data_IF_058883097391
#
_entry.id   IF_058883097391
#
_cell.length_a   1.000
_cell.length_b   1.000
_cell.length_c   1.000
_cell.angle_alpha   90.00
_cell.angle_beta   90.00
_cell.angle_gamma   90.00
#
_symmetry.space_group_name_H-M   'P 1'
#
loop_
_entity.id
_entity.type
_entity.pdbx_description
1 polymer ?
#
# COMPACT_ATOMS: atom_id res chain seq x y z
N UNK A 1 -26.03 14.81 10.65
CA UNK A 1 -26.19 13.05 10.25
C UNK A 1 -25.11 12.60 10.13
N UNK A 2 -24.82 11.19 11.31
CA UNK A 2 -23.89 10.53 10.34
C UNK A 2 -23.81 9.83 9.78
N UNK A 3 -23.20 9.38 8.36
CA UNK A 3 -23.33 8.88 7.46
C UNK A 3 -22.91 7.98 7.28
N UNK A 4 -23.68 6.87 7.49
CA UNK A 4 -23.05 5.37 7.74
C UNK A 4 -22.25 4.73 6.73
N UNK A 5 -20.85 4.81 7.18
CA UNK A 5 -20.05 4.10 5.81
C UNK A 5 -20.34 3.07 5.80
N UNK A 6 -20.65 2.37 4.41
CA UNK A 6 -20.25 0.82 4.22
C UNK A 6 -19.64 0.31 4.84
N UNK A 7 -19.83 -1.39 5.48
CA UNK A 7 -18.64 -1.90 6.14
C UNK A 7 -17.45 -2.39 5.32
N UNK A 8 -17.26 -2.51 4.10
CA UNK A 8 -16.61 -3.59 3.09
C UNK A 8 -15.55 -1.79 2.80
N UNK A 9 -16.09 -0.70 2.89
CA UNK A 9 -15.03 0.34 2.70
C UNK A 9 -14.68 0.55 4.33
N UNK A 10 -15.17 1.01 4.98
CA UNK A 10 -14.55 0.69 6.32
C UNK A 10 -13.23 -0.13 6.97
N UNK A 11 -13.78 -1.60 6.10
CA UNK A 11 -12.94 -2.81 5.66
C UNK A 11 -11.67 -2.25 5.10
N UNK A 12 -11.72 -1.82 4.45
CA UNK A 12 -10.25 -0.87 3.21
C UNK A 12 -10.02 -0.21 4.07
N UNK A 13 -10.25 1.06 4.67
CA UNK A 13 -9.81 2.17 5.49
C UNK A 13 -8.62 1.56 6.62
N UNK A 14 -9.51 0.64 7.02
CA UNK A 14 -8.57 0.22 8.56
C UNK A 14 -7.16 -1.07 8.08
N UNK A 15 -7.82 -1.80 6.81
CA UNK A 15 -6.37 -2.39 6.58
C UNK A 15 -5.13 -0.98 5.93
N UNK A 16 -5.67 0.06 5.61
CA UNK A 16 -4.39 0.99 4.90
C UNK A 16 -4.20 1.92 6.13
N UNK A 17 -4.96 1.68 7.41
CA UNK A 17 -4.24 2.54 8.75
C UNK A 17 -3.59 1.75 9.12
N UNK A 18 -4.21 0.15 9.50
CA UNK A 18 -2.97 -0.68 10.30
C UNK A 18 -1.86 -1.02 9.54
N UNK A 19 -1.81 -0.68 8.41
CA UNK A 19 -0.35 -0.94 7.29
C UNK A 19 0.12 0.13 6.64
N UNK A 20 -0.29 1.16 5.98
CA UNK A 20 0.63 2.34 5.78
C UNK A 20 0.62 3.41 6.57
N UNK A 21 -0.81 3.65 7.76
CA UNK A 21 -0.96 4.13 8.49
C UNK A 21 0.14 3.91 9.99
N UNK A 22 0.98 2.70 10.11
CA UNK A 22 1.58 2.17 11.21
C UNK A 22 3.37 2.71 10.91
N UNK A 23 3.50 3.41 9.89
CA UNK A 23 4.44 4.39 9.64
C UNK A 23 4.46 5.50 10.21
N UNK A 24 5.52 5.66 10.86
CA UNK A 24 5.72 7.11 11.86
C UNK A 24 5.42 8.20 11.46
N UNK A 25 5.65 8.30 9.89
CA UNK A 25 5.63 9.72 8.93
C UNK A 25 4.52 9.71 8.39
N UNK A 26 3.64 8.78 8.42
CA UNK A 26 2.73 8.34 7.78
C UNK A 26 1.08 9.22 8.63
N UNK A 27 0.50 9.64 8.20
CA UNK A 27 -1.19 9.99 9.09
C UNK A 27 -2.11 9.88 8.14
N UNK A 28 -2.84 8.73 8.03
CA UNK A 28 -4.00 8.46 7.53
C UNK A 28 -5.49 8.91 8.02
N UNK A 29 -5.76 10.07 6.72
CA UNK A 29 -7.33 10.69 7.88
C UNK A 29 -8.06 9.72 7.49
N UNK A 30 -9.39 9.95 8.10
CA UNK A 30 -10.87 9.41 8.37
C UNK A 30 -11.16 9.56 7.01
N UNK A 31 -11.86 8.08 6.42
CA UNK A 31 -12.63 8.05 5.50
C UNK A 31 -13.34 8.98 5.31
N UNK A 32 -13.84 9.81 3.95
CA UNK A 32 -14.78 10.82 3.66
C UNK A 32 -15.34 10.67 2.47
N UNK A 33 -16.54 10.99 2.06
CA UNK A 33 -17.29 11.26 0.56
C UNK A 33 -16.69 12.37 0.58
N UNK A 34 -16.66 12.57 -1.36
CA UNK A 34 -15.99 13.58 -1.63
C UNK A 34 -17.00 13.29 -3.48
N UNK A 35 -18.26 14.12 -3.65
CA UNK A 35 -18.72 13.76 -5.01
C UNK A 35 -19.25 12.35 -4.43
N UNK A 36 -19.15 11.37 -5.36
CA UNK A 36 -19.36 10.02 -5.88
C UNK A 36 -18.56 8.88 -5.48
N UNK A 37 -17.08 9.62 -4.63
CA UNK A 37 -16.28 9.14 -4.45
C UNK A 37 -15.81 9.19 -2.91
N UNK A 38 -15.22 7.48 -2.83
CA UNK A 38 -15.06 7.51 -1.18
C UNK A 38 -13.41 7.90 -1.25
N UNK A 39 -12.43 8.32 -0.37
CA UNK A 39 -11.21 9.13 -0.35
C UNK A 39 -10.52 8.91 1.05
N UNK A 40 -9.37 8.22 1.16
CA UNK A 40 -8.67 7.52 1.93
C UNK A 40 -7.31 8.69 1.53
N UNK A 41 -7.17 9.73 2.30
CA UNK A 41 -6.11 10.34 2.40
C UNK A 41 -4.78 10.21 3.31
N UNK A 42 -3.93 10.17 2.46
CA UNK A 42 -2.09 9.85 3.37
C UNK A 42 -1.99 10.87 3.51
N UNK A 43 -1.03 11.51 4.57
CA UNK A 43 -0.37 12.52 4.65
C UNK A 43 0.94 12.00 5.21
N UNK A 44 1.81 12.61 4.21
CA UNK A 44 3.52 12.08 4.36
C UNK A 44 4.49 13.04 4.47
N UNK A 45 4.86 13.20 5.80
CA UNK A 45 5.43 14.40 6.69
C UNK A 45 7.06 14.31 5.62
N UNK A 46 7.58 13.12 4.70
CA UNK A 46 8.43 13.29 3.83
C UNK A 46 8.35 13.12 2.46
N UNK A 47 8.41 14.18 1.79
CA UNK A 47 8.06 14.40 0.46
C UNK A 47 8.70 13.32 -0.54
N UNK A 48 9.71 12.23 -0.33
CA UNK A 48 10.30 11.43 -1.13
C UNK A 48 9.55 9.84 -0.60
N UNK A 49 9.13 10.00 0.29
CA UNK A 49 8.44 8.99 0.67
C UNK A 49 6.80 9.07 0.14
N UNK A 50 6.21 9.96 0.02
CA UNK A 50 4.88 10.40 -0.82
C UNK A 50 4.83 10.21 -1.96
N UNK A 51 6.27 10.47 -2.42
CA UNK A 51 6.62 9.65 -4.26
C UNK A 51 6.23 8.70 -3.81
N UNK A 52 7.50 7.77 -3.60
CA UNK A 52 7.18 6.34 -3.06
C UNK A 52 5.79 6.10 -3.03
N UNK A 53 5.11 6.34 -2.35
CA UNK A 53 4.06 5.20 -1.83
C UNK A 53 2.69 5.90 -3.06
N UNK A 54 2.82 6.99 -3.84
CA UNK A 54 2.35 7.57 -4.77
C UNK A 54 2.84 6.56 -6.24
N UNK A 55 3.42 6.02 -6.69
CA UNK A 55 3.80 5.16 -7.27
C UNK A 55 3.81 3.27 -7.12
N UNK A 56 3.65 2.90 -5.47
CA UNK A 56 3.19 1.81 -5.67
C UNK A 56 2.00 0.91 -5.10
N UNK A 57 1.02 2.16 -4.28
CA UNK A 57 -0.02 2.20 -3.71
C UNK A 57 -1.17 1.75 -4.60
N UNK A 58 -2.33 1.13 -4.89
CA UNK A 58 -3.12 0.95 -5.12
C UNK A 58 -4.32 2.05 -4.89
N UNK A 59 -4.17 3.22 -6.07
CA UNK A 59 -4.96 4.19 -6.10
C UNK A 59 -6.44 3.93 -5.51
N UNK A 60 -6.83 2.56 -6.57
CA UNK A 60 -8.73 2.54 -6.40
C UNK A 60 -8.80 0.78 -6.10
N UNK A 61 -9.54 1.27 -4.73
CA UNK A 61 -10.48 -0.35 -5.08
C UNK A 61 -11.94 -0.05 -5.06
N UNK A 62 -12.55 -0.93 -5.83
CA UNK A 62 -13.89 -1.32 -5.90
C UNK A 62 -14.29 -1.94 -4.92
N UNK A 63 -16.02 -1.42 -5.14
CA UNK A 63 -16.46 -2.27 -3.94
C UNK A 63 -17.84 -1.59 -4.20
N UNK A 64 -18.96 -3.05 -4.64
CA UNK A 64 -20.28 -2.52 -5.29
C UNK A 64 -20.60 -1.18 -5.91
N UNK A 65 -19.73 -1.13 -6.53
CA UNK A 65 -20.20 -0.09 -7.90
C UNK A 65 -19.72 1.25 -7.05
N UNK A 66 -19.25 1.44 -6.11
CA UNK A 66 -18.28 2.51 -5.58
C UNK A 66 -17.03 2.77 -5.09
N UNK A 67 -16.20 3.38 -5.72
CA UNK A 67 -14.58 3.33 -5.00
C UNK A 67 -14.05 4.00 -3.98
N UNK A 68 -13.12 3.31 -3.33
CA UNK A 68 -12.42 3.98 -2.44
C UNK A 68 -11.20 4.08 -3.46
N UNK A 69 -10.58 6.17 -3.18
CA UNK A 69 -9.53 6.34 -3.76
C UNK A 69 -8.95 6.77 -2.63
N UNK A 70 -7.72 6.39 -3.01
CA UNK A 70 -6.39 6.77 -2.26
C UNK A 70 -5.64 7.44 -2.80
N UNK A 71 -5.63 8.90 -1.87
CA UNK A 71 -4.71 10.08 -2.26
C UNK A 71 -3.49 10.20 -1.35
N UNK A 72 -2.28 10.75 -1.77
CA UNK A 72 -1.10 11.07 -1.45
C UNK A 72 -1.07 12.25 -1.17
N UNK A 73 -0.28 12.56 -0.13
CA UNK A 73 -0.39 14.48 -0.06
C UNK A 73 1.25 14.67 0.84
N UNK A 74 1.65 15.52 0.77
CA UNK A 74 3.08 15.70 1.60
C UNK A 74 2.49 17.08 2.35
N UNK A 75 2.72 17.13 3.86
CA UNK A 75 2.59 18.17 4.85
C UNK A 75 1.06 18.32 4.51
N UNK A 76 0.45 19.40 4.22
CA UNK A 76 -0.34 20.30 4.87
C UNK A 76 -1.71 19.99 3.54
N UNK A 77 -1.39 18.90 2.54
CA UNK A 77 -2.97 18.14 2.02
C UNK A 77 -2.74 19.87 0.84
N UNK A 78 -1.69 20.53 0.73
CA UNK A 78 -2.29 21.45 -0.42
C UNK A 78 -2.13 21.31 -2.05
N UNK A 79 -1.60 19.47 -2.19
CA UNK A 79 -0.73 19.02 -3.15
C UNK A 79 -1.32 17.73 -3.02
N UNK A 80 -2.24 16.99 -4.14
CA UNK A 80 -2.04 15.56 -4.53
C UNK A 80 -0.64 15.63 -4.94
N UNK A 81 0.33 14.56 -4.24
CA UNK A 81 1.30 13.62 -5.17
C UNK A 81 1.19 12.66 -6.09
N UNK A 82 1.08 13.01 -7.29
CA UNK A 82 1.44 11.97 -7.67
C UNK A 82 2.30 11.43 -8.61
N UNK A 83 2.05 10.20 -8.89
CA UNK A 83 3.73 9.26 -9.94
C UNK A 83 3.49 10.11 -11.12
N UNK A 84 4.57 10.80 -11.36
CA UNK A 84 4.45 11.32 -12.53
C UNK A 84 5.74 10.98 -13.57
N UNK A 85 5.20 10.31 -14.82
CA UNK A 85 6.34 9.62 -15.70
C UNK A 85 5.92 8.66 -16.56
N UNK A 86 6.78 9.26 -18.20
CA UNK A 86 6.49 7.88 -18.89
C UNK A 86 6.13 6.58 -18.26
N UNK A 87 5.33 5.70 -19.02
CA UNK A 87 5.34 4.47 -18.52
C UNK A 87 6.11 3.42 -18.60
N UNK A 88 7.00 3.78 -20.10
CA UNK A 88 8.38 2.79 -20.67
C UNK A 88 9.09 3.07 -20.21
N UNK A 89 9.66 3.97 -19.39
CA UNK A 89 10.81 4.86 -18.34
C UNK A 89 10.60 4.41 -17.02
N UNK A 90 9.15 4.23 -16.38
CA UNK A 90 8.68 4.05 -15.17
C UNK A 90 9.32 2.20 -15.02
N UNK A 91 8.92 1.64 -16.25
CA UNK A 91 9.23 -0.13 -15.77
C UNK A 91 10.75 -0.88 -15.52
N UNK A 92 11.37 0.32 -15.20
CA UNK A 92 12.67 -0.05 -14.39
C UNK A 92 12.95 -0.85 -12.96
N UNK A 93 12.99 -2.32 -12.75
CA UNK A 93 13.20 -2.84 -11.37
C UNK A 93 14.48 -2.24 -10.61
N UNK A 94 15.04 -0.86 -11.06
CA UNK A 94 15.50 -0.15 -9.49
C UNK A 94 15.22 0.40 -9.62
N UNK A 95 14.43 1.33 -10.60
CA UNK A 95 13.55 2.72 -9.93
C UNK A 95 12.42 2.21 -8.86
N UNK A 96 11.52 0.82 -9.31
CA UNK A 96 11.11 -0.12 -8.81
C UNK A 96 11.39 -0.38 -7.16
N UNK A 97 12.54 -0.65 -7.33
CA UNK A 97 12.76 -1.25 -5.67
C UNK A 97 13.49 0.23 -5.09
N UNK A 98 13.40 1.28 -5.60
CA UNK A 98 13.69 2.41 -4.98
C UNK A 98 12.97 3.34 -4.50
N UNK A 99 11.46 3.13 -5.44
CA UNK A 99 10.11 3.33 -4.64
C UNK A 99 9.75 3.03 -3.84
N UNK A 100 10.02 1.73 -3.40
CA UNK A 100 9.21 1.18 -2.33
C UNK A 100 10.39 1.07 -1.28
N UNK A 101 11.50 1.48 -1.58
CA UNK A 101 12.43 1.46 -0.10
C UNK A 101 11.80 2.92 0.48
N UNK A 102 11.69 3.94 -0.47
CA UNK A 102 11.43 5.22 0.09
C UNK A 102 9.66 5.56 0.36
N UNK A 103 9.00 4.37 0.09
CA UNK A 103 7.78 4.35 0.38
C UNK A 103 7.62 3.39 1.80
N UNK A 104 8.31 2.52 2.12
CA UNK A 104 8.20 1.44 3.01
C UNK A 104 9.08 1.68 4.08
N UNK A 105 10.32 2.04 3.99
CA UNK A 105 11.33 1.93 4.88
C UNK A 105 11.60 2.47 6.28
N UNK A 106 10.51 2.94 6.21
CA UNK A 106 10.45 3.64 8.11
C UNK A 106 8.68 3.17 8.51
N UNK A 107 8.49 2.22 7.63
CA UNK A 107 7.39 1.22 7.90
C UNK A 107 7.82 -0.09 9.20
N UNK A 108 6.87 -0.09 10.53
CA UNK A 108 7.74 -1.02 11.24
C UNK A 108 7.55 -2.63 11.19
N UNK A 109 6.87 -2.88 9.75
CA UNK A 109 6.68 -4.29 9.39
C UNK A 109 7.36 -4.58 8.45
N UNK A 110 7.83 -3.41 7.43
CA UNK A 110 8.97 -3.17 6.15
C UNK A 110 10.40 -4.04 6.79
N UNK A 111 10.78 -4.86 6.14
CA UNK A 111 11.95 -5.30 6.47
C UNK A 111 13.58 -4.49 5.38
N UNK A 112 12.63 -5.06 4.31
CA UNK A 112 14.17 -5.07 3.24
C UNK A 112 13.13 -5.16 1.22
N UNK A 113 13.44 -4.33 0.26
CA UNK A 113 13.26 -5.27 -0.69
C UNK A 113 14.65 -5.25 -1.65
N UNK A 114 14.59 -5.60 -2.74
CA UNK A 114 15.79 -6.46 -3.53
C UNK A 114 15.31 -6.93 -4.50
N UNK A 115 16.04 -6.60 -5.43
CA UNK A 115 16.13 -7.74 -6.65
C UNK A 115 16.88 -8.96 -6.92
N UNK A 116 15.87 -9.91 -7.25
CA UNK A 116 15.90 -11.24 -7.68
C UNK A 116 16.64 -11.89 -8.39
N UNK A 117 16.24 -11.43 -9.33
CA UNK A 117 16.61 -11.68 -10.91
C UNK A 117 16.86 -10.42 -11.62
N UNK A 118 17.74 -10.43 -12.71
CA UNK A 118 17.87 -9.42 -13.40
C UNK A 118 18.20 -9.30 -14.73
N UNK A 119 17.94 -10.78 -14.84
CA UNK A 119 18.56 -11.61 -16.29
C UNK A 119 17.90 -10.99 -17.80
N UNK A 120 18.09 -10.61 -18.91
CA UNK A 120 17.66 -10.07 -19.83
C UNK A 120 16.74 -10.61 -20.27
N UNK A 121 16.38 -12.42 -20.41
CA UNK A 121 15.81 -13.23 -20.78
C UNK A 121 14.41 -13.36 -19.73
N UNK A 122 14.26 -12.98 -18.83
CA UNK A 122 12.78 -13.41 -18.21
C UNK A 122 11.65 -12.77 -18.59
N UNK A 123 10.60 -13.02 -18.64
CA UNK A 123 9.65 -11.94 -18.98
C UNK A 123 9.39 -10.92 -18.34
N UNK A 124 9.70 -11.00 -16.79
CA UNK A 124 9.32 -9.74 -15.62
C UNK A 124 10.18 -10.21 -14.79
N UNK A 125 11.12 -8.92 -14.58
CA UNK A 125 12.08 -8.60 -13.63
C UNK A 125 11.45 -9.11 -12.32
N UNK A 126 12.37 -9.68 -11.34
CA UNK A 126 11.79 -10.13 -9.93
C UNK A 126 12.28 -8.95 -8.73
N UNK A 127 11.32 -8.22 -8.34
CA UNK A 127 11.70 -7.60 -6.88
C UNK A 127 11.20 -8.41 -5.60
N UNK A 128 11.60 -8.80 -4.79
CA UNK A 128 11.35 -9.72 -3.13
C UNK A 128 11.60 -8.72 -1.87
N UNK A 129 10.49 -8.21 -1.67
CA UNK A 129 9.82 -7.34 -0.66
C UNK A 129 9.66 -8.25 0.49
N UNK A 130 10.52 -7.85 1.62
CA UNK A 130 10.13 -8.79 2.47
C UNK A 130 9.54 -8.13 4.23
N UNK A 131 8.87 -8.51 4.56
CA UNK A 131 8.21 -8.18 6.25
C UNK A 131 8.50 -8.88 7.29
N UNK A 132 8.36 -8.03 8.14
CA UNK A 132 8.35 -8.52 9.30
C UNK A 132 7.34 -9.82 9.73
N UNK A 133 7.56 -10.56 10.21
CA UNK A 133 6.59 -11.83 10.42
C UNK A 133 5.92 -11.09 11.91
N UNK A 134 4.47 -10.25 11.43
CA UNK A 134 3.72 -9.63 12.04
C UNK A 134 2.34 -10.17 11.91
N UNK A 135 1.53 -10.28 12.75
CA UNK A 135 -0.41 -10.33 12.43
C UNK A 135 -0.75 -8.73 13.04
N UNK A 136 -1.38 -8.35 11.83
CA UNK A 136 -2.39 -7.57 11.93
C UNK A 136 -4.20 -7.49 12.37
N UNK A 137 -4.19 -7.10 13.34
CA UNK A 137 -5.45 -6.90 14.00
C UNK A 137 -6.17 -6.32 12.93
N UNK A 138 -7.50 -6.63 12.60
CA UNK A 138 -8.67 -5.56 11.74
C UNK A 138 -10.00 -5.70 12.80
N UNK A 139 -10.82 -5.10 13.16
CA UNK A 139 -12.43 -5.19 13.81
C UNK A 139 -12.75 -6.02 12.51
N UNK A 140 -13.53 -7.03 12.78
CA UNK A 140 -14.44 -7.69 12.03
C UNK A 140 -15.28 -7.03 12.78
N UNK A 141 -16.69 -6.85 11.55
CA UNK A 141 -17.99 -6.55 12.72
C UNK A 141 -18.93 -7.55 12.49
N UNK A 142 -18.43 -9.23 12.15
CA UNK A 142 -19.47 -9.98 11.84
C UNK A 142 -19.65 -10.46 13.46
N UNK A 143 -20.94 -10.51 13.72
CA UNK A 143 -21.42 -10.08 15.05
C UNK A 143 -21.43 -11.59 15.49
N UNK A 144 -21.24 -12.84 14.79
CA UNK A 144 -21.07 -13.83 15.46
C UNK A 144 -19.71 -14.20 15.68
N UNK A 145 -19.03 -13.62 15.86
CA UNK A 145 -17.43 -13.80 16.18
C UNK A 145 -16.98 -13.62 17.55
N UNK A 146 -17.02 -14.09 18.32
CA UNK A 146 -16.82 -14.41 19.76
C UNK A 146 -15.70 -12.89 19.99
N UNK A 147 -15.03 -13.30 19.20
CA UNK A 147 -13.51 -11.90 19.74
C UNK A 147 -13.56 -11.05 18.59
N UNK A 148 -14.48 -10.77 17.69
CA UNK A 148 -14.80 -9.48 16.90
C UNK A 148 -13.35 -8.93 16.01
N UNK A 149 -12.56 -9.94 15.79
CA UNK A 149 -11.12 -9.64 14.82
C UNK A 149 -10.83 -10.64 14.27
N UNK A 150 -11.00 -10.21 12.80
CA UNK A 150 -10.24 -10.51 12.00
C UNK A 150 -7.90 -10.21 11.87
N UNK A 151 -7.36 -11.71 12.09
CA UNK A 151 -6.28 -11.66 11.75
C UNK A 151 -5.43 -11.59 10.46
N UNK A 152 -4.24 -10.82 10.51
CA UNK A 152 -3.93 -11.17 8.94
C UNK A 152 -2.83 -10.83 8.91
N UNK A 153 -1.71 -11.79 8.24
CA UNK A 153 -0.17 -11.66 8.01
C UNK A 153 -0.19 -10.19 7.62
N UNK A 154 0.56 -9.54 8.18
CA UNK A 154 1.20 -8.35 7.69
C UNK A 154 1.17 -8.33 6.24
N UNK A 155 2.25 -9.13 5.50
CA UNK A 155 2.95 -9.81 4.09
C UNK A 155 1.59 -9.69 3.37
N UNK A 156 0.35 -10.05 3.87
CA UNK A 156 -0.66 -10.41 3.35
C UNK A 156 -1.68 -9.52 2.85
N UNK A 157 -1.68 -8.35 4.13
CA UNK A 157 -2.22 -7.19 3.72
C UNK A 157 -1.32 -6.21 2.85
N UNK A 158 -0.36 -6.17 3.07
CA UNK A 158 0.43 -5.46 1.74
C UNK A 158 0.60 -5.69 0.39
N UNK A 159 0.42 -6.94 0.25
CA UNK A 159 0.32 -7.65 -0.77
C UNK A 159 -1.26 -6.92 -1.39
N UNK A 160 -2.22 -6.67 -0.82
CA UNK A 160 -3.66 -6.39 -1.34
C UNK A 160 -3.77 -4.59 -1.30
N UNK A 161 -2.64 -4.01 -0.82
CA UNK A 161 -2.78 -2.40 -0.86
C UNK A 161 -1.36 -2.54 -1.69
N UNK A 162 -0.44 -2.95 -2.30
CA UNK A 162 0.23 -2.98 -3.27
C UNK A 162 -0.53 -3.48 -4.80
N UNK A 163 -0.65 -4.75 -4.78
CA UNK A 163 -0.92 -5.66 -5.96
C UNK A 163 -1.19 -4.64 -7.06
N UNK A 164 -1.77 -3.32 -7.65
CA UNK A 164 -2.15 -2.63 -8.95
C UNK A 164 -0.68 -1.97 -8.95
N UNK A 165 0.68 -1.62 -8.55
CA UNK A 165 1.25 -0.97 -8.86
C UNK A 165 1.90 -0.61 -10.56
N UNK A 166 2.30 0.58 -10.80
CA UNK A 166 2.19 0.92 -11.86
C UNK A 166 3.35 0.00 -12.60
N UNK A 167 3.89 -0.79 -12.49
CA UNK A 167 5.70 -1.09 -12.85
C UNK A 167 4.87 -2.79 -13.52
N UNK A 168 4.29 -2.86 -14.71
CA UNK A 168 3.93 -4.12 -15.03
C UNK A 168 4.94 -4.52 -15.57
N UNK A 169 5.99 -4.51 -15.64
CA UNK A 169 7.15 -5.67 -16.17
C UNK A 169 7.66 -6.29 -15.09
N UNK A 170 7.23 -5.50 -13.64
CA UNK A 170 8.17 -5.93 -12.12
C UNK A 170 7.12 -6.33 -11.22
N UNK A 171 7.81 -7.97 -11.32
CA UNK A 171 7.01 -8.82 -10.25
C UNK A 171 7.58 -8.50 -9.29
N UNK A 172 6.31 -8.60 -8.16
CA UNK A 172 6.69 -8.18 -6.87
C UNK A 172 5.98 -9.64 -6.07
N UNK A 173 7.70 -9.88 -5.50
CA UNK A 173 7.16 -11.13 -4.40
C UNK A 173 6.90 -10.83 -2.82
N UNK A 174 5.71 -10.84 -2.40
CA UNK A 174 5.84 -10.52 -0.88
C UNK A 174 6.14 -11.75 -0.05
N UNK A 175 7.02 -11.68 0.72
CA UNK A 175 7.45 -12.37 1.96
C UNK A 175 7.30 -11.79 3.07
N UNK A 176 7.46 -13.12 3.85
CA UNK A 176 8.15 -12.86 5.51
C UNK A 176 9.30 -13.94 5.67
N UNK A 177 10.02 -14.65 4.53
CA UNK A 177 10.97 -15.27 5.42
C UNK A 177 12.46 -14.52 4.54
N UNK A 178 13.33 -14.43 4.98
CA UNK A 178 14.37 -14.15 4.51
C UNK A 178 15.07 -14.77 3.43
N UNK A 179 15.07 -14.68 2.08
CA UNK A 179 15.47 -15.47 1.36
C UNK A 179 16.68 -15.07 1.28
N UNK A 180 17.87 -16.19 1.45
CA UNK A 180 19.43 -16.04 1.08
C UNK A 180 19.46 -16.34 -0.35
N UNK A 181 20.35 -15.17 -0.91
CA UNK A 181 20.43 -15.95 -2.53
C UNK A 181 21.56 -17.14 -2.21
N UNK A 182 21.28 -18.39 -3.04
CA UNK A 182 22.21 -19.27 -3.21
C UNK A 182 22.90 -18.34 -4.48
#
# INVERSE_FOLDING_TARGET
>A
MKMLIPKDLSFIYEKIRKTIGTDPYIRVDRLHKENKNWYVDLICDKYDQAVGLSCIIRNRFEIYNEYVIVRVFFKDKETVVKCEGDYNRINNSRLALILIQLALGSNPYFCKARILTDKEDEPFKKIVVEFRPSVIQIRNENNKDFYGNSNIIARDMFQQILKDSMFKSVRFIYTNKSIIKQ
#
